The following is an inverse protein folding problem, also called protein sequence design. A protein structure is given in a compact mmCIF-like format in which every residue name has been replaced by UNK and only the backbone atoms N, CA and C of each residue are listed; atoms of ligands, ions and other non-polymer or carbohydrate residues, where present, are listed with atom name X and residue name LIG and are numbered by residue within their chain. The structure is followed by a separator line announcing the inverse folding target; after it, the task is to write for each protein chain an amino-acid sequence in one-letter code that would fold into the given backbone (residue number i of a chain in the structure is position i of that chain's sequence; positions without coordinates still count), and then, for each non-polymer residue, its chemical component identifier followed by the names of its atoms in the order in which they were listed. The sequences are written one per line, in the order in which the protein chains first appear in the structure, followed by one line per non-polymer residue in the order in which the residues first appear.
data_IF_693815662956
#
_entry.id   IF_693815662956
#
_cell.length_a   1.000
_cell.length_b   1.000
_cell.length_c   1.000
_cell.angle_alpha   90.00
_cell.angle_beta   90.00
_cell.angle_gamma   90.00
#
_symmetry.space_group_name_H-M   'P 1'
#
loop_
_entity.id
_entity.type
_entity.pdbx_description
1 polymer ?
#
# COMPACT_ATOMS: atom_id res chain seq x y z
N UNK A 1 -15.35 -24.76 6.80
CA UNK A 1 -14.13 -24.66 6.61
C UNK A 1 -13.29 -23.28 6.13
N UNK A 2 -12.42 -23.01 7.10
CA UNK A 2 -12.14 -21.42 6.92
C UNK A 2 -10.78 -21.79 5.70
N UNK A 3 -11.26 -20.80 4.79
CA UNK A 3 -9.77 -20.72 4.00
C UNK A 3 -8.91 -20.12 4.28
N UNK A 4 -7.78 -21.10 4.59
CA UNK A 4 -6.12 -20.56 5.28
C UNK A 4 -5.77 -19.31 4.04
N UNK A 5 -5.42 -17.95 5.15
CA UNK A 5 -5.21 -16.85 4.18
C UNK A 5 -3.36 -17.49 3.82
N UNK A 6 -3.49 -17.75 2.45
CA UNK A 6 -1.83 -17.41 1.96
C UNK A 6 -1.16 -15.93 2.06
N UNK A 7 0.00 -16.19 2.19
CA UNK A 7 0.70 -14.76 2.76
C UNK A 7 2.27 -15.34 1.88
N UNK A 8 2.32 -13.96 0.94
CA UNK A 8 3.62 -13.97 0.27
C UNK A 8 4.86 -13.81 0.83
N UNK A 9 4.92 -12.64 2.33
CA UNK A 9 6.01 -12.43 2.15
C UNK A 9 6.54 -12.61 3.83
N UNK A 10 7.61 -13.16 4.08
CA UNK A 10 8.27 -13.43 5.66
C UNK A 10 9.64 -13.14 5.90
N UNK A 11 9.78 -12.30 7.18
CA UNK A 11 11.09 -12.03 7.44
C UNK A 11 11.34 -13.58 8.26
N UNK A 12 12.54 -13.98 7.94
CA UNK A 12 13.05 -15.23 8.85
C UNK A 12 14.81 -14.94 9.35
N UNK A 13 14.58 -15.14 10.99
CA UNK A 13 16.11 -15.08 11.68
C UNK A 13 16.28 -16.15 12.67
N UNK A 14 17.49 -16.56 12.41
CA UNK A 14 17.82 -17.93 13.47
C UNK A 14 18.71 -16.83 14.63
N UNK A 15 17.81 -17.12 15.60
CA UNK A 15 18.02 -16.27 16.74
C UNK A 15 19.16 -17.10 17.72
N UNK A 16 19.77 -15.87 18.65
CA UNK A 16 20.94 -16.20 19.60
C UNK A 16 20.22 -16.61 20.78
N UNK A 17 21.41 -17.02 21.76
CA UNK A 17 20.33 -18.32 22.80
C UNK A 17 19.93 -17.03 23.77
N UNK A 18 20.31 -15.95 23.69
CA UNK A 18 19.74 -14.97 24.96
C UNK A 18 18.43 -14.52 24.15
N UNK A 19 18.07 -13.85 23.01
CA UNK A 19 16.89 -14.14 21.85
C UNK A 19 15.71 -14.86 22.18
N UNK A 20 16.12 -16.50 22.13
CA UNK A 20 15.40 -17.40 22.53
C UNK A 20 14.06 -17.33 23.25
N UNK A 21 13.15 -17.59 22.89
CA UNK A 21 11.90 -17.12 23.86
C UNK A 21 11.67 -18.76 24.69
N UNK A 22 11.95 -20.35 23.82
CA UNK A 22 12.27 -21.40 24.92
C UNK A 22 13.45 -22.06 24.33
N UNK A 23 13.92 -22.66 24.76
CA UNK A 23 15.06 -23.55 24.88
C UNK A 23 15.51 -24.68 23.37
N UNK A 24 14.27 -24.44 22.66
CA UNK A 24 14.61 -25.03 21.18
C UNK A 24 14.10 -24.32 20.39
N UNK A 25 13.54 -23.14 20.31
CA UNK A 25 12.90 -22.60 19.43
C UNK A 25 13.70 -21.30 19.23
N UNK A 26 14.62 -21.80 18.34
CA UNK A 26 16.03 -21.13 17.62
C UNK A 26 15.74 -20.20 16.10
N UNK A 27 14.54 -20.14 15.62
CA UNK A 27 13.75 -18.98 14.56
C UNK A 27 12.26 -18.62 14.87
N UNK A 28 13.13 -17.34 14.29
CA UNK A 28 11.92 -16.56 13.97
C UNK A 28 11.24 -16.55 12.63
N UNK A 29 9.70 -16.37 12.29
CA UNK A 29 9.25 -16.63 11.17
C UNK A 29 8.47 -15.17 11.43
N UNK A 30 8.13 -14.20 10.80
CA UNK A 30 7.16 -12.97 11.09
C UNK A 30 5.94 -12.96 9.30
N UNK A 31 5.60 -13.15 9.90
CA UNK A 31 4.41 -12.75 8.39
C UNK A 31 4.31 -11.34 8.36
N UNK A 32 4.56 -11.17 7.07
CA UNK A 32 4.31 -9.26 6.39
C UNK A 32 3.14 -8.96 6.00
N UNK A 33 2.93 -7.95 6.02
CA UNK A 33 1.53 -7.04 5.61
C UNK A 33 2.33 -6.63 4.36
N UNK A 34 1.54 -6.30 3.37
CA UNK A 34 1.94 -5.41 1.79
C UNK A 34 2.29 -4.28 2.34
N UNK A 35 2.47 -3.82 3.50
CA UNK A 35 4.18 -2.35 3.90
C UNK A 35 4.83 -3.32 4.53
N UNK A 36 5.49 -4.29 4.63
CA UNK A 36 6.51 -5.54 4.69
C UNK A 36 6.55 -5.04 6.35
N UNK A 37 5.55 -4.56 7.15
CA UNK A 37 5.69 -4.41 8.64
C UNK A 37 5.13 -5.84 9.43
N UNK A 38 5.73 -6.67 10.40
CA UNK A 38 5.45 -7.67 10.58
C UNK A 38 3.71 -7.58 11.29
N UNK A 39 2.83 -8.09 11.07
CA UNK A 39 1.73 -8.78 11.74
C UNK A 39 1.37 -9.68 12.68
N UNK A 40 2.60 -10.62 12.45
CA UNK A 40 2.55 -11.81 13.46
C UNK A 40 3.86 -12.44 13.09
N UNK A 41 3.88 -13.21 14.41
CA UNK A 41 5.21 -13.03 14.38
C UNK A 41 5.35 -14.67 15.09
N UNK A 42 5.81 -16.23 14.59
CA UNK A 42 5.81 -17.75 15.10
C UNK A 42 7.02 -17.83 15.50
N UNK A 43 7.79 -19.06 16.26
CA UNK A 43 8.99 -19.24 16.45
C UNK A 43 8.76 -20.84 16.01
N UNK A 44 10.57 -21.32 15.24
CA UNK A 44 10.37 -22.90 15.25
C UNK A 44 11.88 -23.55 15.96
N UNK A 45 11.80 -24.57 15.48
CA UNK A 45 13.38 -25.26 15.85
C UNK A 45 13.47 -26.03 14.36
N UNK A 46 14.66 -27.02 14.33
CA UNK A 46 14.91 -27.46 13.17
C UNK A 46 14.21 -28.29 12.89
N UNK A 47 13.07 -29.19 13.65
CA UNK A 47 12.51 -30.62 13.43
C UNK A 47 11.18 -29.92 12.92
N UNK A 48 10.99 -28.99 13.14
CA UNK A 48 9.61 -28.47 12.55
C UNK A 48 9.06 -28.13 11.50
N UNK A 49 7.99 -29.25 11.15
CA UNK A 49 7.62 -29.28 9.95
C UNK A 49 6.27 -28.98 9.34
N UNK A 50 5.70 -27.94 9.65
CA UNK A 50 4.73 -27.19 9.92
C UNK A 50 4.37 -26.29 10.86
N UNK A 51 3.73 -25.25 10.28
CA UNK A 51 3.90 -23.83 10.94
C UNK A 51 2.25 -22.96 10.54
N UNK A 52 1.76 -22.42 11.75
CA UNK A 52 0.46 -21.91 11.28
C UNK A 52 0.70 -20.33 12.15
N UNK A 53 0.84 -19.71 12.23
CA UNK A 53 0.41 -18.35 12.68
C UNK A 53 -0.43 -17.51 12.26
N UNK A 54 -1.15 -17.15 13.01
CA UNK A 54 -2.59 -16.40 13.19
C UNK A 54 -3.42 -16.82 11.83
N UNK A 55 -3.59 -18.33 11.84
CA UNK A 55 -4.18 -17.99 10.72
C UNK A 55 -4.21 -18.59 9.22
N UNK A 56 -2.67 -18.26 9.11
CA UNK A 56 -1.72 -18.35 7.96
C UNK A 56 -1.02 -19.20 8.07
N UNK A 57 -1.03 -20.44 6.82
CA UNK A 57 -0.22 -21.66 7.33
C UNK A 57 0.78 -21.09 6.33
N UNK A 58 1.79 -21.52 6.97
CA UNK A 58 3.61 -21.01 6.80
C UNK A 58 4.03 -22.06 5.74
N UNK A 59 4.40 -21.57 4.27
CA UNK A 59 4.83 -22.88 2.86
C UNK A 59 5.86 -23.06 3.85
N UNK A 60 6.27 -24.41 3.44
CA UNK A 60 7.63 -25.57 3.68
C UNK A 60 8.24 -24.60 2.88
N UNK A 61 8.74 -24.04 1.82
CA UNK A 61 9.81 -23.62 1.67
C UNK A 61 10.50 -22.63 2.25
N UNK A 62 9.86 -22.14 3.23
CA UNK A 62 9.69 -20.67 4.39
C UNK A 62 10.82 -21.62 5.01
N UNK A 63 9.73 -22.60 5.85
CA UNK A 63 10.43 -23.84 7.17
C UNK A 63 11.83 -23.87 6.64
N UNK A 64 12.07 -24.60 5.06
CA UNK A 64 13.55 -25.00 5.00
C UNK A 64 14.50 -23.75 4.63
N UNK A 65 13.86 -22.65 4.23
CA UNK A 65 14.93 -21.52 4.13
C UNK A 65 15.57 -21.17 5.82
N UNK A 66 14.45 -21.32 6.65
CA UNK A 66 14.50 -20.59 7.73
C UNK A 66 15.44 -21.49 8.96
N UNK A 67 15.08 -22.83 8.62
CA UNK A 67 16.06 -23.78 9.25
C UNK A 67 17.64 -23.91 8.25
N UNK A 68 17.75 -23.61 7.15
CA UNK A 68 18.88 -23.28 6.56
C UNK A 68 19.68 -22.39 7.20
N UNK A 69 19.37 -21.12 7.73
CA UNK A 69 20.04 -19.81 8.06
C UNK A 69 21.34 -19.52 9.07
N UNK A 70 21.93 -18.94 8.85
CA UNK A 70 22.88 -18.75 9.88
C UNK A 70 22.46 -17.94 10.96
N UNK A 71 23.13 -17.32 12.16
CA UNK A 71 22.89 -16.71 13.28
C UNK A 71 22.96 -15.43 13.17
N UNK A 72 21.98 -15.03 13.56
CA UNK A 72 21.91 -13.65 14.07
C UNK A 72 21.98 -12.49 12.27
N UNK A 73 21.63 -13.34 11.43
CA UNK A 73 21.35 -12.76 10.07
C UNK A 73 19.83 -12.81 9.77
N UNK A 74 19.14 -11.77 9.66
CA UNK A 74 17.53 -12.08 9.32
C UNK A 74 17.73 -11.82 8.06
N UNK A 75 16.27 -11.97 6.82
CA UNK A 75 16.32 -12.05 5.80
C UNK A 75 14.96 -12.39 5.21
N UNK A 76 14.91 -11.52 4.32
CA UNK A 76 13.22 -11.31 3.65
C UNK A 76 13.26 -12.43 2.76
N UNK A 77 11.74 -12.81 2.56
CA UNK A 77 11.83 -13.95 1.69
C UNK A 77 10.19 -14.29 1.25
N UNK A 78 10.24 -14.31 -0.17
CA UNK A 78 8.92 -14.80 -0.97
C UNK A 78 8.70 -15.74 -0.48
N UNK A 79 6.95 -16.62 -0.87
CA UNK A 79 6.85 -17.07 -0.32
C UNK A 79 6.89 -19.45 -1.04
N UNK A 80 7.80 -18.90 -1.49
CA UNK A 80 8.62 -19.58 -2.26
C UNK A 80 10.12 -19.96 -1.67
N UNK A 81 10.37 -19.15 -0.57
CA UNK A 81 11.87 -19.13 -0.08
C UNK A 81 13.03 -18.18 -0.95
N UNK A 82 12.74 -17.85 -1.87
CA UNK A 82 13.58 -16.89 -2.64
C UNK A 82 13.69 -15.64 -1.54
N UNK A 83 15.31 -15.65 -1.81
CA UNK A 83 15.45 -14.17 -0.56
C UNK A 83 15.21 -13.02 -1.57
N UNK A 84 14.84 -11.90 -0.96
CA UNK A 84 14.32 -10.70 -1.39
C UNK A 84 14.78 -9.58 -0.87
N UNK A 85 14.78 -8.17 -1.30
CA UNK A 85 15.76 -6.95 -0.40
C UNK A 85 14.88 -6.78 0.21
N UNK A 86 15.05 -6.48 1.68
CA UNK A 86 13.52 -5.94 2.72
C UNK A 86 12.93 -5.05 1.95
N UNK A 87 13.16 -4.12 0.53
CA UNK A 87 12.83 -3.05 0.33
C UNK A 87 12.27 -3.31 -1.38
N UNK A 88 12.73 -4.67 -2.14
CA UNK A 88 11.46 -4.67 -3.23
C UNK A 88 10.80 -5.68 -3.25
N UNK A 89 9.79 -5.42 -1.80
CA UNK A 89 8.75 -5.06 -1.80
C UNK A 89 8.49 -3.52 -2.82
N UNK A 90 8.35 -3.78 -3.97
CA UNK A 90 7.86 -2.44 -4.69
C UNK A 90 7.90 -1.40 -4.36
N UNK A 91 8.26 -0.47 -3.39
CA UNK A 91 8.06 0.64 -3.25
C UNK A 91 7.22 1.42 -4.14
N UNK A 92 6.23 2.63 -3.66
CA UNK A 92 5.20 3.11 -4.27
C UNK A 92 6.28 3.64 -5.55
N UNK A 93 7.74 4.57 -5.04
CA UNK A 93 8.38 5.27 -5.54
C UNK A 93 9.04 4.34 -6.87
N UNK A 94 9.53 3.29 -6.70
CA UNK A 94 10.22 2.22 -8.06
C UNK A 94 8.85 2.29 -9.14
N UNK A 95 7.09 1.73 -8.58
CA UNK A 95 6.33 1.21 -8.95
C UNK A 95 6.11 1.92 -10.21
N UNK A 96 6.09 3.18 -9.63
CA UNK A 96 5.59 4.57 -10.34
C UNK A 96 6.67 5.26 -11.65
N UNK A 97 8.20 5.31 -10.88
CA UNK A 97 8.99 5.69 -11.51
C UNK A 97 9.25 4.83 -13.12
N UNK A 98 8.96 3.77 -13.26
CA UNK A 98 8.71 2.54 -14.48
C UNK A 98 7.68 2.80 -14.89
N UNK A 99 6.92 4.34 -14.93
CA UNK A 99 5.60 4.19 -15.43
C UNK A 99 5.35 6.34 -15.91
N UNK A 100 4.21 6.33 -16.69
CA UNK A 100 4.52 7.59 -17.41
C UNK A 100 3.58 8.50 -15.68
N UNK A 101 4.19 9.58 -16.01
CA UNK A 101 3.92 10.39 -14.76
C UNK A 101 4.40 11.75 -15.66
N UNK A 102 3.51 12.88 -14.64
CA UNK A 102 3.25 14.09 -15.25
C UNK A 102 4.73 14.93 -14.55
N UNK A 103 5.75 14.41 -13.86
CA UNK A 103 6.82 14.89 -13.29
C UNK A 103 6.56 16.02 -11.39
N UNK A 104 7.52 16.22 -11.44
CA UNK A 104 7.20 16.76 -9.84
C UNK A 104 6.29 18.19 -9.58
N UNK A 105 5.46 17.72 -8.39
CA UNK A 105 4.62 19.34 -7.95
C UNK A 105 5.37 19.85 -7.00
N UNK A 106 5.43 21.38 -7.38
CA UNK A 106 6.01 22.51 -6.24
C UNK A 106 5.46 22.28 -5.29
N UNK A 107 5.81 22.23 -3.92
CA UNK A 107 5.61 22.40 -2.67
C UNK A 107 4.46 23.52 -2.58
N UNK A 108 4.70 24.85 -2.83
CA UNK A 108 3.49 25.79 -3.48
C UNK A 108 2.20 25.43 -3.73
N UNK A 109 2.31 24.61 -5.24
CA UNK A 109 0.85 24.00 -6.01
C UNK A 109 0.17 23.22 -4.92
N UNK A 110 1.12 22.10 -4.20
CA UNK A 110 0.27 21.12 -2.90
C UNK A 110 -0.39 22.04 -2.33
N UNK A 111 0.27 23.09 -1.63
CA UNK A 111 0.02 23.84 -0.63
C UNK A 111 -1.41 24.23 -0.88
N UNK A 112 -1.57 25.20 -2.04
CA UNK A 112 -2.95 25.86 -2.55
C UNK A 112 -3.83 24.32 -3.00
N UNK A 113 -3.40 23.42 -3.52
CA UNK A 113 -4.42 22.25 -3.85
C UNK A 113 -4.84 21.59 -2.26
N UNK A 114 -4.36 21.81 -1.26
CA UNK A 114 -4.43 21.61 0.08
C UNK A 114 -5.53 22.61 0.61
N UNK A 115 -5.02 23.96 0.62
CA UNK A 115 -5.94 25.04 0.60
C UNK A 115 -7.09 24.52 -0.17
N UNK A 116 -7.58 24.78 -1.56
CA UNK A 116 -8.23 24.63 -2.31
C UNK A 116 -9.54 23.62 -1.77
N UNK A 117 -9.11 22.39 -1.72
CA UNK A 117 -9.95 21.52 -0.92
C UNK A 117 -10.36 21.81 0.44
N UNK A 118 -9.80 22.00 1.06
CA UNK A 118 -9.76 22.58 2.54
C UNK A 118 -9.18 21.40 3.79
N UNK A 119 -8.21 20.87 2.93
CA UNK A 119 -8.01 19.49 3.49
C UNK A 119 -5.77 19.48 3.41
N UNK A 120 -5.41 18.75 4.66
CA UNK A 120 -4.64 18.23 4.65
C UNK A 120 -3.84 17.36 3.94
N UNK A 121 -3.13 16.95 2.89
CA UNK A 121 -2.64 15.75 2.35
C UNK A 121 -1.79 14.60 3.10
N UNK A 122 -2.51 13.25 3.18
CA UNK A 122 -1.36 12.75 4.13
C UNK A 122 -0.31 12.41 3.39
N UNK A 123 0.93 11.98 4.36
CA UNK A 123 2.42 12.30 4.01
C UNK A 123 2.85 11.42 2.77
N UNK A 124 2.24 9.79 2.28
CA UNK A 124 2.68 8.96 1.52
C UNK A 124 1.92 9.89 0.20
N UNK A 125 0.72 10.37 0.09
CA UNK A 125 0.53 11.26 -0.93
C UNK A 125 1.07 12.37 -1.48
N UNK A 126 1.45 12.96 -0.65
CA UNK A 126 2.55 14.42 -0.62
C UNK A 126 4.03 13.51 -1.75
N UNK A 127 4.17 12.53 -0.83
CA UNK A 127 5.42 12.29 -1.79
C UNK A 127 5.44 11.89 -2.83
N UNK A 128 4.09 11.39 -2.91
CA UNK A 128 3.46 11.24 -4.72
C UNK A 128 3.46 12.27 -5.44
N UNK A 129 3.40 13.37 -5.05
CA UNK A 129 2.61 14.68 -5.75
C UNK A 129 4.24 15.60 -6.00
N UNK A 130 4.52 15.60 -4.93
CA UNK A 130 6.20 16.06 -4.96
C UNK A 130 6.97 15.46 -6.04
N UNK A 131 7.33 14.10 -6.52
CA UNK A 131 8.33 13.40 -7.09
C UNK A 131 7.63 13.03 -8.76
N UNK A 132 6.17 12.94 -8.46
CA UNK A 132 5.55 11.96 -9.79
C UNK A 132 4.31 13.13 -10.35
N UNK A 133 4.06 14.40 -9.20
CA UNK A 133 2.77 14.95 -9.60
C UNK A 133 1.38 14.21 -9.64
N UNK A 134 1.23 13.70 -11.12
CA UNK A 134 0.28 12.25 -11.42
C UNK A 134 0.84 11.06 -12.41
N UNK A 135 0.30 10.44 -12.12
CA UNK A 135 0.96 8.89 -13.08
C UNK A 135 0.14 8.11 -13.37
N UNK A 136 -0.01 7.70 -14.64
CA UNK A 136 -1.00 6.31 -15.77
C UNK A 136 0.37 5.52 -15.38
N UNK A 137 -0.44 4.23 -15.66
CA UNK A 137 0.24 2.73 -15.49
C UNK A 137 -0.86 1.78 -15.90
N UNK A 138 0.00 0.82 -16.33
CA UNK A 138 -1.25 -0.45 -16.81
C UNK A 138 -2.45 -0.45 -16.10
N UNK A 139 -3.31 -0.69 -16.00
CA UNK A 139 -4.92 -0.55 -15.45
C UNK A 139 -5.26 0.44 -14.30
N UNK A 140 -3.91 1.52 -13.94
CA UNK A 140 -4.51 2.46 -13.08
C UNK A 140 -4.08 4.00 -13.73
N UNK A 141 -5.18 5.04 -13.23
CA UNK A 141 -4.59 6.36 -13.57
C UNK A 141 -4.67 7.30 -12.08
N UNK A 142 -3.77 7.57 -11.72
CA UNK A 142 -3.46 8.47 -10.10
C UNK A 142 -3.72 9.82 -10.75
N UNK A 143 -4.61 10.25 -9.99
CA UNK A 143 -5.29 11.59 -9.96
C UNK A 143 -4.10 12.54 -8.98
N UNK A 144 -3.53 13.79 -9.55
CA UNK A 144 -2.08 14.39 -8.71
C UNK A 144 -2.46 15.40 -9.08
N UNK A 145 -1.04 16.62 -9.21
CA UNK A 145 -1.16 17.68 -9.60
C UNK A 145 -0.07 18.01 -10.56
N UNK A 146 -0.24 18.56 -11.13
CA UNK A 146 0.79 18.82 -12.64
C UNK A 146 0.14 20.21 -13.43
N UNK A 147 0.99 20.57 -14.24
CA UNK A 147 0.66 22.00 -15.42
C UNK A 147 0.05 21.53 -16.08
N UNK A 148 -1.00 22.10 -16.25
CA UNK A 148 -2.35 21.82 -16.99
C UNK A 148 -1.53 22.96 -18.93
N UNK A 149 -1.95 21.97 -19.27
CA UNK A 149 -1.75 22.73 -20.75
C UNK A 149 -2.02 23.71 -21.43
N UNK A 150 -1.74 23.57 -22.60
CA UNK A 150 -2.75 24.92 -23.16
C UNK A 150 -4.02 24.47 -23.53
N UNK A 151 -5.41 25.21 -23.66
CA UNK A 151 -6.79 25.49 -22.89
C UNK A 151 -7.14 24.26 -24.57
N UNK A 152 -6.14 23.89 -25.09
CA UNK A 152 -6.63 23.14 -26.58
C UNK A 152 -6.43 21.90 -26.31
N UNK A 153 -5.62 21.73 -25.62
CA UNK A 153 -5.00 20.03 -25.60
C UNK A 153 -5.25 19.62 -24.63
N UNK A 154 -6.38 18.29 -24.62
CA UNK A 154 -7.06 17.35 -23.53
C UNK A 154 -5.92 16.94 -22.44
N UNK A 155 -6.11 16.83 -21.48
CA UNK A 155 -5.14 16.52 -20.27
C UNK A 155 -5.17 15.15 -20.24
N UNK A 156 -3.94 14.86 -20.26
CA UNK A 156 -3.63 13.33 -20.02
C UNK A 156 -3.41 12.59 -18.65
N UNK A 157 -3.50 13.29 -17.81
CA UNK A 157 -3.83 12.76 -16.23
C UNK A 157 -5.12 13.49 -15.41
N UNK A 158 -5.80 12.94 -14.62
CA UNK A 158 -6.69 13.80 -13.77
C UNK A 158 -6.14 14.58 -12.85
N UNK A 159 -6.45 16.15 -12.25
CA UNK A 159 -6.14 16.55 -11.45
C UNK A 159 -7.10 16.63 -10.52
N UNK A 160 -6.24 15.99 -9.28
CA UNK A 160 -7.20 15.99 -8.21
C UNK A 160 -8.35 16.82 -7.44
N UNK A 161 -7.68 18.84 -7.27
CA UNK A 161 -8.76 19.13 -7.16
C UNK A 161 -9.90 19.32 -7.84
N UNK A 162 -9.78 19.12 -9.62
CA UNK A 162 -10.81 19.37 -10.13
C UNK A 162 -11.90 18.18 -10.03
N UNK A 163 -11.08 16.77 -10.14
CA UNK A 163 -12.01 15.54 -10.51
C UNK A 163 -12.80 15.90 -8.66
N UNK A 164 -12.03 16.03 -7.37
CA UNK A 164 -12.91 15.89 -6.28
C UNK A 164 -13.58 17.23 -6.59
N UNK A 165 -13.73 18.12 -6.68
CA UNK A 165 -14.76 19.15 -6.55
C UNK A 165 -15.96 19.13 -7.54
N UNK A 166 -15.26 18.31 -8.72
CA UNK A 166 -16.51 17.98 -9.78
C UNK A 166 -17.61 16.67 -9.03
N UNK A 167 -16.53 15.52 -8.85
CA UNK A 167 -17.36 14.38 -7.90
C UNK A 167 -18.70 15.04 -7.05
N UNK A 168 -17.82 15.90 -6.09
CA UNK A 168 -18.69 16.42 -4.88
C UNK A 168 -20.07 17.24 -5.45
N UNK A 169 -19.76 17.90 -6.57
CA UNK A 169 -21.04 18.46 -7.15
C UNK A 169 -22.04 17.50 -7.71
N UNK A 170 -21.34 16.59 -8.64
CA UNK A 170 -21.98 15.43 -9.35
C UNK A 170 -22.80 14.75 -8.05
N UNK A 171 -22.46 14.23 -6.52
CA UNK A 171 -23.10 13.83 -5.66
C UNK A 171 -23.82 14.93 -4.87
N UNK A 172 -24.61 15.96 -5.37
CA UNK A 172 -25.46 17.10 -4.85
C UNK A 172 -24.73 17.30 -3.58
N UNK A 173 -23.86 17.65 -3.39
CA UNK A 173 -22.57 17.84 -2.05
C UNK A 173 -23.02 16.59 -1.13
N UNK A 174 -23.28 15.42 -1.56
CA UNK A 174 -23.71 14.49 -0.29
C UNK A 174 -21.84 13.74 -0.55
N UNK A 175 -20.88 14.03 -0.80
CA UNK A 175 -19.66 13.41 -1.01
C UNK A 175 -19.28 14.36 0.64
N UNK A 176 -18.67 14.04 1.40
CA UNK A 176 -17.94 14.97 2.74
C UNK A 176 -16.50 15.53 2.04
N UNK A 177 -16.49 16.58 2.31
CA UNK A 177 -15.45 17.55 1.95
C UNK A 177 -13.84 16.95 2.45
N UNK A 178 -14.01 16.33 3.28
CA UNK A 178 -12.38 15.38 3.89
C UNK A 178 -11.81 14.34 2.76
N UNK A 179 -12.86 13.66 1.68
CA UNK A 179 -12.74 12.61 0.89
C UNK A 179 -11.99 13.35 -0.42
N UNK A 180 -10.83 13.11 -0.67
CA UNK A 180 -10.07 13.21 -1.86
C UNK A 180 -10.06 12.09 -3.42
N UNK A 181 -10.58 12.49 -4.15
CA UNK A 181 -10.66 11.49 -5.17
C UNK A 181 -9.36 11.19 -6.43
N UNK A 182 -8.71 9.94 -5.45
CA UNK A 182 -7.39 9.57 -6.26
C UNK A 182 -7.37 9.02 -7.40
N UNK A 183 -8.16 7.82 -7.67
CA UNK A 183 -8.46 7.17 -8.44
C UNK A 183 -10.12 6.62 -9.33
N UNK A 184 -10.24 6.63 -10.12
CA UNK A 184 -11.52 5.67 -10.73
C UNK A 184 -11.15 4.73 -11.52
N UNK A 185 -12.05 3.59 -11.10
CA UNK A 185 -11.65 2.32 -11.64
C UNK A 185 -11.79 1.92 -13.14
N UNK A 186 -12.88 3.25 -14.00
CA UNK A 186 -13.27 3.60 -15.35
C UNK A 186 -14.77 3.18 -15.30
N UNK A 187 -15.24 2.18 -13.91
CA UNK A 187 -16.57 1.82 -13.91
C UNK A 187 -17.66 2.66 -13.11
N UNK A 188 -18.08 2.60 -11.87
CA UNK A 188 -18.93 3.38 -10.77
C UNK A 188 -18.12 2.89 -9.33
N UNK A 189 -16.84 3.03 -9.16
CA UNK A 189 -16.21 2.62 -8.27
C UNK A 189 -14.83 3.98 -8.22
N UNK A 190 -14.66 4.66 -6.85
CA UNK A 190 -14.22 5.98 -6.95
C UNK A 190 -13.51 5.43 -5.89
N UNK A 191 -12.26 5.73 -5.73
CA UNK A 191 -11.22 5.58 -4.46
C UNK A 191 -10.55 6.56 -3.87
N UNK A 192 -11.16 7.04 -2.65
CA UNK A 192 -10.83 8.44 -1.98
C UNK A 192 -9.73 8.49 -0.93
N UNK A 193 -9.12 9.17 -0.44
CA UNK A 193 -8.63 9.71 0.54
C UNK A 193 -9.13 9.94 1.60
N UNK A 194 -9.01 9.24 3.12
CA UNK A 194 -10.38 9.81 3.92
C UNK A 194 -9.66 10.76 5.13
N UNK A 195 -9.67 11.82 4.40
CA UNK A 195 -8.68 12.67 6.03
C UNK A 195 -9.26 12.70 7.17
N UNK A 196 -10.43 12.55 7.51
CA UNK A 196 -10.87 12.09 8.50
C UNK A 196 -10.44 11.41 9.67
N UNK A 197 -9.48 10.27 9.77
CA UNK A 197 -9.24 8.96 9.67
C UNK A 197 -8.10 8.93 9.99
N UNK A 198 -7.16 10.28 10.26
CA UNK A 198 -5.94 10.32 10.48
C UNK A 198 -4.96 9.42 11.31
N UNK A 199 -4.15 8.54 11.13
CA UNK A 199 -3.30 8.33 11.95
C UNK A 199 -2.67 8.58 13.02
N UNK A 200 -1.81 7.80 13.87
CA UNK A 200 -0.62 8.79 14.74
C UNK A 200 0.29 9.46 13.80
N UNK A 201 0.84 8.08 12.50
CA UNK A 201 1.99 8.80 11.43
C UNK A 201 0.95 9.45 10.58
N UNK A 202 0.37 10.28 10.68
CA UNK A 202 -0.68 11.46 9.50
C UNK A 202 -0.56 10.94 8.20
N UNK A 203 -0.54 9.54 8.65
CA UNK A 203 -1.22 9.00 6.93
C UNK A 203 -3.08 9.02 7.16
N UNK A 204 -3.81 8.66 5.90
CA UNK A 204 -4.84 8.41 6.24
C UNK A 204 -5.53 7.55 4.89
N UNK A 205 -6.35 6.74 5.48
CA UNK A 205 -7.10 5.25 4.62
C UNK A 205 -7.52 5.54 3.45
N UNK A 206 -7.75 4.65 2.52
CA UNK A 206 -8.15 5.04 1.23
C UNK A 206 -9.28 3.98 0.93
N UNK A 207 -10.52 4.58 1.15
CA UNK A 207 -11.95 4.19 1.00
C UNK A 207 -12.50 3.84 -0.49
N UNK A 208 -13.30 3.29 -0.75
CA UNK A 208 -13.67 2.66 -2.30
C UNK A 208 -15.59 3.11 -1.43
N UNK A 209 -16.21 3.74 -2.87
CA UNK A 209 -17.67 4.34 -2.52
C UNK A 209 -17.59 3.97 -4.20
N UNK A 210 -19.24 3.42 -4.53
CA UNK A 210 -19.44 2.81 -5.11
C UNK A 210 -20.78 2.13 -5.35
N UNK A 211 -21.65 1.65 -6.64
CA UNK A 211 -22.89 0.88 -6.14
C UNK A 211 -22.40 -0.73 -5.37
N UNK A 212 -22.98 -0.67 -4.33
CA UNK A 212 -23.18 -1.46 -2.75
C UNK A 212 -21.86 -1.09 -2.51
N UNK A 213 -20.99 -0.63 -2.91
CA UNK A 213 -20.38 0.04 -1.37
C UNK A 213 -19.90 1.30 -1.03
N UNK A 214 -20.56 1.06 0.62
CA UNK A 214 -20.17 2.65 0.90
C UNK A 214 -18.93 2.61 1.91
N UNK A 215 -18.32 3.35 1.56
CA UNK A 215 -16.92 4.25 2.88
C UNK A 215 -16.00 2.83 2.82
N UNK A 216 -15.34 1.83 2.39
CA UNK A 216 -14.83 0.64 2.54
C UNK A 216 -13.67 0.66 2.86
N UNK A 217 -12.97 0.40 3.73
CA UNK A 217 -11.66 0.65 3.64
C UNK A 217 -10.78 -0.35 2.88
N UNK A 218 -10.04 0.22 2.03
CA UNK A 218 -9.46 -0.18 0.84
C UNK A 218 -7.54 -0.81 1.22
N UNK A 219 -7.16 0.03 2.27
CA UNK A 219 -5.50 0.45 2.26
C UNK A 219 -5.79 1.18 3.71
N UNK A 220 -4.68 1.13 4.25
CA UNK A 220 -4.47 1.98 5.43
C UNK A 220 -3.76 3.46 5.26
N UNK A 221 -3.10 3.35 3.60
CA UNK A 221 -2.41 4.81 3.33
C UNK A 221 -2.77 4.61 1.69
N UNK A 222 -1.85 5.73 1.16
CA UNK A 222 -2.36 5.77 -0.30
C UNK A 222 -0.65 5.06 -0.93
N UNK A 223 0.54 4.10 -0.14
CA UNK A 223 1.45 3.80 -0.51
C UNK A 223 0.92 2.35 -1.10
N UNK A 224 0.50 1.58 0.09
CA UNK A 224 -0.42 0.45 0.24
C UNK A 224 -1.23 0.21 -0.84
N UNK A 225 -2.49 1.39 -0.98
CA UNK A 225 -3.36 1.01 -1.87
C UNK A 225 -2.45 0.74 -3.70
N UNK A 226 -1.82 1.70 -3.94
CA UNK A 226 -1.05 1.79 -5.43
C UNK A 226 -0.44 0.17 -4.96
N UNK A 227 0.47 -0.14 -4.44
CA UNK A 227 0.76 -1.41 -4.21
C UNK A 227 -0.48 -2.48 -4.35
N UNK A 228 -1.33 -2.68 -3.64
CA UNK A 228 -2.45 -3.61 -4.49
C UNK A 228 -3.46 -3.14 -5.22
N UNK A 229 -3.14 -2.17 -6.09
CA UNK A 229 -3.62 -1.93 -7.50
C UNK A 229 -2.82 -2.23 -8.43
N UNK A 230 -1.75 -2.48 -8.14
CA UNK A 230 -0.87 -3.00 -9.14
C UNK A 230 -0.54 -4.20 -9.12
N UNK A 231 -0.71 -5.06 -7.86
CA UNK A 231 -0.93 -6.23 -7.90
C UNK A 231 -2.42 -7.01 -8.41
N UNK A 232 -3.60 -6.08 -8.85
CA UNK A 232 -4.79 -6.50 -8.78
C UNK A 232 -5.17 -7.17 -7.39
N UNK A 233 -5.18 -6.57 -6.35
CA UNK A 233 -5.44 -7.02 -5.31
C UNK A 233 -6.68 -6.19 -4.25
N UNK A 234 -7.39 -5.24 -5.28
CA UNK A 234 -8.83 -4.41 -4.76
C UNK A 234 -10.03 -5.36 -4.93
N UNK A 235 -10.02 -6.10 -3.42
CA UNK A 235 -11.49 -6.61 -3.05
C UNK A 235 -12.32 -6.00 -2.24
N UNK A 236 -13.97 -6.17 -2.86
CA UNK A 236 -14.94 -5.41 -2.13
C UNK A 236 -15.52 -6.50 -1.33
#
# INVERSE_FOLDING_TARGET
MGSSREREWYFIRKLRSHEQPERRQRIEIQVLDDAGKAEAVGYIDEETDSLEINGVVIPWEILQVAQSKDYGQGDYVDSEGNSIEPFKLMGLEELIAKRLHAGPAPESVIWEAEKSLGVVFPPSYRRFLMKFGAALGEGFELAGLFEQGGEDEPPQWNHVVSQTLRLRRASHHQLPPSLIAVLGDGEDHVYYIDTTRRRADGESPVVAIGPGTDNVVIADNFSVFVIRIHKGRIAF
#
